data_IF_152579523455
#
_entry.id   IF_152579523455
#
_cell.length_a   1.000
_cell.length_b   1.000
_cell.length_c   1.000
_cell.angle_alpha   90.00
_cell.angle_beta   90.00
_cell.angle_gamma   90.00
#
_symmetry.space_group_name_H-M   'P 1'
#
loop_
_entity.id
_entity.type
_entity.pdbx_description
1 polymer ?
#
# COMPACT_ATOMS: atom_id res chain seq x y z
N UNK A 1 -9.72 -3.92 21.87
CA UNK A 1 -10.34 -4.58 20.62
C UNK A 1 -9.07 -4.65 19.78
N UNK A 2 -7.43 -3.68 20.28
CA UNK A 2 -6.47 -3.26 19.64
C UNK A 2 -5.63 -5.19 19.31
N UNK A 3 -6.03 -6.14 20.71
CA UNK A 3 -5.20 -6.92 21.01
C UNK A 3 -5.62 -8.27 19.93
N UNK A 4 -7.01 -8.23 19.27
CA UNK A 4 -7.24 -9.14 18.37
C UNK A 4 -6.22 -8.75 16.77
N UNK A 5 -5.90 -7.71 16.46
CA UNK A 5 -5.06 -7.03 15.01
C UNK A 5 -3.66 -7.62 15.63
N UNK A 6 -3.40 -8.22 17.00
CA UNK A 6 -1.28 -7.85 16.90
C UNK A 6 -1.34 -9.24 17.21
N UNK A 7 -0.50 -9.62 15.60
CA UNK A 7 0.14 -11.10 15.28
C UNK A 7 0.86 -11.44 16.68
N UNK A 8 1.02 -10.94 17.57
CA UNK A 8 2.00 -11.61 18.85
C UNK A 8 1.43 -11.74 19.95
N UNK A 9 0.29 -10.94 19.86
CA UNK A 9 -0.69 -11.92 20.99
C UNK A 9 -1.70 -12.59 21.23
N UNK A 10 -1.32 -13.98 19.96
CA UNK A 10 -2.32 -15.11 19.18
C UNK A 10 -2.51 -15.61 20.66
N UNK A 11 -1.70 -16.00 21.73
CA UNK A 11 -1.87 -16.77 22.63
C UNK A 11 -2.76 -16.34 23.67
N UNK A 12 -2.54 -14.96 24.18
CA UNK A 12 -3.60 -14.23 24.74
C UNK A 12 -5.35 -14.57 24.02
N UNK A 13 -4.91 -14.30 23.28
CA UNK A 13 -5.93 -14.71 22.35
C UNK A 13 -6.95 -15.87 22.57
N UNK A 14 -5.96 -16.77 22.09
CA UNK A 14 -6.68 -18.31 22.42
C UNK A 14 -7.40 -18.50 23.76
N UNK A 15 -6.53 -17.26 25.22
CA UNK A 15 -7.15 -17.61 26.68
C UNK A 15 -8.62 -17.29 26.58
N UNK A 16 -8.32 -16.24 25.86
CA UNK A 16 -10.09 -15.13 25.94
C UNK A 16 -10.65 -15.54 25.38
N UNK A 17 -10.24 -16.94 24.10
CA UNK A 17 -11.90 -17.32 23.96
C UNK A 17 -11.66 -18.53 24.59
N UNK A 18 -11.32 -19.40 25.37
CA UNK A 18 -11.55 -20.57 26.10
C UNK A 18 -12.78 -19.76 27.40
N UNK A 19 -12.03 -18.54 27.73
CA UNK A 19 -13.03 -17.91 28.67
C UNK A 19 -14.24 -17.30 28.12
N UNK A 20 -14.63 -17.40 27.21
CA UNK A 20 -15.60 -16.72 26.39
C UNK A 20 -15.99 -15.25 26.79
N UNK A 21 -14.68 -14.67 26.81
CA UNK A 21 -14.87 -13.00 26.88
C UNK A 21 -15.47 -12.50 25.17
N UNK A 22 -16.67 -11.82 25.62
CA UNK A 22 -17.34 -10.97 24.99
C UNK A 22 -17.02 -10.01 24.03
N UNK A 23 -15.73 -9.39 24.39
CA UNK A 23 -15.43 -7.81 23.88
C UNK A 23 -13.63 -8.28 22.77
N UNK A 24 -13.44 -9.84 22.86
CA UNK A 24 -12.95 -10.32 21.56
C UNK A 24 -13.50 -9.62 20.31
N UNK A 25 -12.47 -8.95 19.37
CA UNK A 25 -12.98 -8.68 18.28
C UNK A 25 -12.22 -9.79 16.83
N UNK A 26 -13.85 -9.83 16.75
CA UNK A 26 -13.08 -11.25 15.49
C UNK A 26 -13.29 -10.56 14.24
N UNK A 27 -13.50 -9.51 14.03
CA UNK A 27 -12.99 -8.81 12.67
C UNK A 27 -11.49 -8.41 12.53
N UNK A 28 -10.94 -7.77 13.93
CA UNK A 28 -9.47 -7.74 13.99
C UNK A 28 -8.83 -8.95 14.14
N UNK A 29 -9.39 -10.74 14.41
CA UNK A 29 -8.77 -11.47 13.98
C UNK A 29 -8.44 -12.00 12.90
N UNK A 30 -9.86 -11.66 12.15
CA UNK A 30 -9.88 -12.53 10.89
C UNK A 30 -9.03 -11.85 9.72
N UNK A 31 -8.46 -10.67 10.78
CA UNK A 31 -7.74 -9.56 9.41
C UNK A 31 -5.97 -10.27 10.18
N UNK A 32 -5.90 -10.88 11.18
CA UNK A 32 -4.43 -10.66 11.89
C UNK A 32 -3.81 -12.17 11.34
N UNK A 33 -2.90 -11.75 10.92
CA UNK A 33 -1.63 -12.91 9.90
C UNK A 33 -1.59 -14.00 10.70
N UNK A 34 -1.67 -14.09 12.43
CA UNK A 34 -2.00 -15.28 12.85
C UNK A 34 -3.40 -15.76 13.48
N UNK A 35 -4.31 -14.89 12.79
CA UNK A 35 -5.97 -15.60 13.35
C UNK A 35 -5.83 -16.96 12.63
N UNK A 36 -5.69 -17.31 11.45
CA UNK A 36 -6.41 -18.24 10.84
C UNK A 36 -5.64 -19.77 11.54
N UNK A 37 -5.00 -19.78 12.03
CA UNK A 37 -5.05 -21.01 13.61
C UNK A 37 -5.62 -21.25 14.33
N UNK A 38 -6.68 -20.20 14.76
CA UNK A 38 -7.42 -20.35 15.58
C UNK A 38 -9.01 -19.95 15.19
N UNK A 39 -9.36 -19.08 13.62
CA UNK A 39 -10.57 -19.56 13.30
C UNK A 39 -10.74 -20.33 12.70
N UNK A 40 -9.89 -21.34 12.13
CA UNK A 40 -10.47 -22.94 11.42
C UNK A 40 -10.58 -23.60 12.58
N UNK A 41 -10.89 -23.13 14.05
CA UNK A 41 -11.88 -24.12 14.99
C UNK A 41 -12.73 -22.96 15.90
N UNK A 42 -13.19 -22.13 14.39
CA UNK A 42 -14.08 -21.06 14.94
C UNK A 42 -15.26 -20.02 14.03
N UNK A 43 -15.46 -21.33 12.82
CA UNK A 43 -15.59 -21.31 11.33
C UNK A 43 -16.87 -19.66 11.53
N UNK A 44 -18.02 -20.16 12.63
CA UNK A 44 -18.99 -19.61 12.56
C UNK A 44 -19.09 -17.90 13.14
N UNK A 45 -17.40 -17.36 13.21
CA UNK A 45 -17.26 -16.20 13.96
C UNK A 45 -16.42 -15.63 12.58
N UNK A 46 -15.84 -15.90 11.83
CA UNK A 46 -14.92 -15.69 11.05
C UNK A 46 -15.91 -14.58 10.36
N UNK A 47 -15.38 -13.26 9.93
CA UNK A 47 -15.43 -11.92 8.93
C UNK A 47 -15.02 -12.43 7.62
N UNK A 48 -15.55 -12.95 6.93
CA UNK A 48 -15.08 -13.75 5.44
C UNK A 48 -14.46 -12.54 5.20
N UNK A 49 -15.04 -10.94 4.78
CA UNK A 49 -14.76 -9.67 4.08
C UNK A 49 -13.00 -9.44 4.53
N UNK A 50 -13.13 -9.65 5.99
CA UNK A 50 -11.25 -9.54 6.52
C UNK A 50 -10.74 -10.51 6.05
N UNK A 51 -11.44 -11.83 6.10
CA UNK A 51 -10.51 -12.97 5.76
C UNK A 51 -10.03 -13.12 4.45
N UNK A 52 -10.61 -12.55 3.86
CA UNK A 52 -10.45 -12.71 2.30
C UNK A 52 -9.37 -11.59 1.43
N UNK A 53 -9.25 -10.73 2.81
CA UNK A 53 -7.73 -9.96 2.61
C UNK A 53 -6.40 -10.75 3.33
N UNK A 54 -7.03 -11.70 4.17
CA UNK A 54 -5.73 -11.79 4.86
C UNK A 54 -4.92 -13.01 4.27
N UNK A 55 -3.55 -12.35 3.88
CA UNK A 55 -2.76 -13.40 3.26
C UNK A 55 -2.50 -14.92 3.34
N UNK A 56 -2.36 -15.10 5.01
CA UNK A 56 -2.84 -16.20 5.66
C UNK A 56 -4.19 -17.06 5.78
N UNK A 57 -4.64 -16.73 5.16
CA UNK A 57 -5.86 -17.71 5.35
C UNK A 57 -6.74 -18.41 3.91
N UNK A 58 -5.67 -18.51 2.94
CA UNK A 58 -5.36 -19.09 1.86
C UNK A 58 -6.30 -20.26 2.16
N UNK A 59 -6.06 -21.30 2.82
CA UNK A 59 -6.51 -22.65 3.37
C UNK A 59 -7.79 -22.48 3.63
N UNK A 60 -8.36 -21.85 4.58
CA UNK A 60 -9.65 -21.50 5.43
C UNK A 60 -10.57 -21.10 3.71
N UNK A 61 -9.62 -20.49 2.95
CA UNK A 61 -10.58 -19.63 1.86
C UNK A 61 -11.30 -20.86 0.72
N UNK A 62 -9.93 -21.43 0.43
CA UNK A 62 -10.80 -22.85 -0.08
C UNK A 62 -11.21 -23.71 -0.30
N UNK A 63 -11.58 -23.47 1.54
CA UNK A 63 -12.64 -24.43 1.60
C UNK A 63 -14.00 -24.37 2.12
N UNK A 64 -14.45 -23.03 1.59
CA UNK A 64 -15.45 -21.94 1.78
C UNK A 64 -15.70 -21.17 0.71
N UNK A 65 -15.83 -21.30 -0.52
CA UNK A 65 -15.62 -20.93 -1.46
C UNK A 65 -16.66 -19.97 -1.50
N UNK A 66 -17.58 -20.83 -1.26
CA UNK A 66 -19.40 -19.77 -0.75
C UNK A 66 -19.07 -18.39 -0.48
N UNK A 67 -18.39 -18.07 0.53
CA UNK A 67 -17.92 -16.99 1.69
C UNK A 67 -17.31 -16.06 1.11
N UNK A 68 -16.20 -16.75 0.03
CA UNK A 68 -15.43 -15.18 -0.14
C UNK A 68 -15.99 -14.29 -0.99
N UNK A 69 -15.45 -13.14 -0.62
CA UNK A 69 -15.23 -11.73 -0.97
C UNK A 69 -14.76 -11.65 -2.16
N UNK A 70 -15.00 -11.71 -3.55
CA UNK A 70 -14.08 -12.81 -4.75
C UNK A 70 -13.52 -10.98 -4.57
N UNK A 71 -14.09 -9.72 -4.78
CA UNK A 71 -13.54 -8.21 -5.17
C UNK A 71 -12.00 -8.03 -4.05
N UNK A 72 -12.19 -8.64 -3.13
CA UNK A 72 -11.03 -8.34 -2.09
C UNK A 72 -10.09 -8.87 -2.44
N UNK A 73 -10.24 -10.81 -2.30
CA UNK A 73 -9.25 -11.33 -2.66
C UNK A 73 -8.68 -11.59 -4.00
N UNK A 74 -9.04 -10.44 -5.00
CA UNK A 74 -8.45 -10.05 -6.05
C UNK A 74 -7.30 -9.43 -5.85
N UNK A 75 -7.20 -8.78 -4.72
CA UNK A 75 -5.91 -8.22 -4.46
C UNK A 75 -4.90 -8.58 -3.17
N UNK A 76 -5.18 -10.05 -2.92
CA UNK A 76 -4.65 -10.47 -1.98
C UNK A 76 -3.17 -11.26 -2.59
N UNK A 77 -2.15 -11.13 -1.79
CA UNK A 77 -1.04 -11.72 -3.07
C UNK A 77 -0.93 -13.31 -2.63
N UNK A 78 -1.23 -13.49 -2.15
CA UNK A 78 -0.99 -14.76 -1.87
C UNK A 78 -2.20 -15.67 -2.34
N UNK A 79 -2.89 -14.85 -2.64
CA UNK A 79 -4.79 -15.71 -3.46
C UNK A 79 -4.12 -16.12 -4.99
N UNK A 80 -3.35 -15.92 -5.98
CA UNK A 80 -3.17 -16.49 -7.24
C UNK A 80 -3.38 -17.74 -7.93
N UNK A 81 -3.10 -18.89 -6.81
CA UNK A 81 -3.54 -19.86 -7.58
C UNK A 81 -5.17 -20.06 -7.23
N UNK A 82 -6.12 -19.80 -6.37
CA UNK A 82 -7.18 -19.83 -6.09
C UNK A 82 -7.98 -18.94 -6.93
N UNK A 83 -7.44 -17.69 -7.65
CA UNK A 83 -8.13 -16.94 -8.19
C UNK A 83 -7.82 -17.31 -9.97
N UNK A 84 -6.72 -18.01 -10.27
CA UNK A 84 -6.56 -19.06 -11.88
C UNK A 84 -7.60 -20.01 -11.33
N UNK A 85 -7.73 -20.93 -10.71
CA UNK A 85 -8.92 -22.01 -10.67
C UNK A 85 -10.34 -21.48 -10.63
N UNK A 86 -10.93 -19.92 -10.69
CA UNK A 86 -12.03 -19.00 -10.45
C UNK A 86 -11.76 -17.92 -10.95
N UNK A 87 -11.65 -17.99 -12.38
CA UNK A 87 -11.34 -16.63 -13.30
C UNK A 87 -12.66 -15.72 -13.37
N UNK A 88 -13.42 -16.53 -13.36
CA UNK A 88 -15.14 -15.88 -13.54
C UNK A 88 -15.35 -15.11 -12.28
N UNK A 89 -14.97 -14.98 -11.20
CA UNK A 89 -14.77 -14.30 -10.42
C UNK A 89 -14.04 -13.16 -9.92
N UNK A 90 -12.89 -13.14 -10.92
CA UNK A 90 -12.18 -12.08 -10.71
C UNK A 90 -12.17 -10.73 -10.59
N UNK A 91 -12.28 -10.34 -9.66
CA UNK A 91 -12.19 -8.63 -9.92
C UNK A 91 -10.83 -8.03 -10.71
N UNK A 92 -10.69 -7.63 -12.29
CA UNK A 92 -9.46 -7.36 -12.78
C UNK A 92 -8.98 -5.82 -12.79
N UNK A 93 -10.03 -5.32 -11.92
CA UNK A 93 -9.26 -3.60 -11.60
C UNK A 93 -8.31 -4.16 -10.48
N UNK A 94 -8.93 -4.99 -9.22
CA UNK A 94 -8.22 -5.23 -7.70
C UNK A 94 -6.95 -5.74 -8.52
N UNK A 95 -7.15 -6.71 -9.32
CA UNK A 95 -6.23 -7.83 -9.56
C UNK A 95 -5.16 -6.73 -10.04
N UNK A 96 -5.39 -6.32 -11.14
CA UNK A 96 -4.42 -5.01 -11.56
C UNK A 96 -3.36 -4.31 -10.90
N UNK A 97 -3.50 -4.23 -9.97
CA UNK A 97 -2.74 -3.52 -8.82
C UNK A 97 -2.40 -4.57 -7.79
N UNK A 98 -2.22 -5.76 -8.09
CA UNK A 98 -2.09 -7.19 -7.12
C UNK A 98 -0.63 -7.24 -7.80
N UNK A 99 0.60 -7.17 -7.24
CA UNK A 99 1.77 -7.17 -7.76
C UNK A 99 2.18 -8.76 -7.89
N UNK A 100 1.55 -9.58 -7.12
CA UNK A 100 1.85 -10.94 -7.72
C UNK A 100 1.06 -11.50 -8.94
N UNK A 101 0.40 -10.73 -9.51
CA UNK A 101 -1.14 -11.30 -10.53
C UNK A 101 -0.12 -11.01 -12.15
N UNK A 102 1.08 -10.90 -12.11
CA UNK A 102 1.42 -10.45 -13.26
C UNK A 102 1.81 -11.62 -14.59
N UNK A 103 1.96 -13.08 -14.34
CA UNK A 103 1.67 -13.78 -14.84
C UNK A 103 0.12 -14.35 -15.40
N UNK A 104 -0.85 -13.61 -14.25
CA UNK A 104 -2.59 -14.05 -14.54
C UNK A 104 -2.96 -12.89 -15.87
N UNK A 105 -2.23 -11.37 -15.24
CA UNK A 105 -2.55 -10.89 -16.46
C UNK A 105 -1.62 -10.64 -17.70
N UNK A 106 -1.23 -11.12 -17.53
CA UNK A 106 -0.06 -10.87 -19.02
C UNK A 106 -1.01 -12.08 -19.79
N UNK A 107 -1.94 -13.22 -19.30
CA UNK A 107 -2.62 -14.24 -20.10
C UNK A 107 -3.94 -13.35 -20.51
N UNK A 108 -4.54 -12.42 -19.71
CA UNK A 108 -5.37 -11.50 -19.75
C UNK A 108 -5.40 -10.32 -20.19
N UNK A 109 -4.54 -9.84 -21.24
CA UNK A 109 -4.52 -8.67 -21.83
C UNK A 109 -5.80 -7.62 -21.46
N UNK A 110 -6.71 -8.23 -22.22
CA UNK A 110 -7.86 -7.60 -22.55
C UNK A 110 -8.67 -7.17 -21.46
N UNK A 111 -8.40 -7.68 -19.90
CA UNK A 111 -9.13 -7.14 -19.03
C UNK A 111 -8.56 -6.32 -17.95
N UNK A 112 -7.42 -6.16 -18.28
CA UNK A 112 -5.93 -5.25 -17.32
C UNK A 112 -6.91 -3.70 -16.97
N UNK A 113 -6.94 -3.83 -16.21
CA UNK A 113 -6.97 -1.89 -16.08
C UNK A 113 -5.87 -1.37 -15.55
N UNK A 114 -5.40 -0.19 -16.86
CA UNK A 114 -4.36 0.16 -16.99
C UNK A 114 -3.63 1.23 -16.28
N UNK A 115 -4.81 2.31 -15.62
CA UNK A 115 -5.03 2.38 -14.45
C UNK A 115 -3.78 2.26 -13.19
N UNK A 116 -4.79 1.34 -13.06
CA UNK A 116 -3.75 0.42 -11.58
C UNK A 116 -2.68 -0.05 -11.99
N UNK A 117 -2.60 -1.51 -13.43
CA UNK A 117 -1.30 -1.90 -13.94
C UNK A 117 -0.14 -1.01 -13.37
N UNK A 118 -0.51 0.24 -14.28
CA UNK A 118 0.52 1.80 -14.14
C UNK A 118 1.49 2.13 -12.78
N UNK A 119 1.03 1.86 -11.65
CA UNK A 119 0.89 1.84 -10.37
C UNK A 119 1.82 0.84 -10.17
N UNK A 120 1.41 -0.71 -10.44
CA UNK A 120 1.88 -1.77 -10.12
C UNK A 120 3.53 -1.79 -10.29
N UNK A 121 4.51 -2.08 -8.81
CA UNK A 121 5.90 -1.90 -9.14
C UNK A 121 6.72 -3.27 -9.85
N UNK A 122 5.82 -4.00 -10.14
CA UNK A 122 6.08 -5.43 -10.75
C UNK A 122 5.78 -5.29 -12.35
N UNK A 123 5.11 -4.58 -12.22
CA UNK A 123 4.50 -4.59 -13.63
C UNK A 123 5.26 -3.74 -15.00
N UNK A 124 6.39 -3.43 -14.78
CA UNK A 124 7.35 -2.47 -15.69
C UNK A 124 7.64 -3.53 -16.68
N UNK A 125 7.84 -4.44 -16.90
CA UNK A 125 8.14 -5.23 -18.24
C UNK A 125 6.78 -5.15 -19.20
N UNK A 126 5.21 -5.38 -18.77
CA UNK A 126 4.31 -5.29 -19.66
C UNK A 126 4.03 -4.21 -19.54
N UNK A 127 4.30 -3.25 -18.91
CA UNK A 127 3.83 -1.66 -19.42
C UNK A 127 4.70 -1.68 -20.38
N UNK A 128 5.95 -2.02 -20.16
CA UNK A 128 7.04 -1.42 -21.95
C UNK A 128 6.65 -2.59 -22.56
N UNK A 129 6.09 -3.21 -22.73
CA UNK A 129 5.37 -4.35 -24.43
C UNK A 129 4.30 -3.50 -24.65
N UNK A 130 3.42 -2.70 -23.66
CA UNK A 130 1.88 -2.10 -24.00
C UNK A 130 1.97 -0.79 -24.09
N UNK A 131 3.47 0.22 -24.07
CA UNK A 131 3.75 1.54 -23.86
C UNK A 131 2.17 2.22 -24.30
N UNK A 132 1.75 2.22 -25.26
CA UNK A 132 0.03 3.22 -25.74
C UNK A 132 -0.67 3.07 -24.44
N UNK A 133 -0.56 1.96 -23.58
CA UNK A 133 -1.59 1.40 -22.74
C UNK A 133 -1.31 2.41 -21.33
N UNK A 134 0.06 3.09 -21.09
CA UNK A 134 0.56 3.57 -20.15
C UNK A 134 -0.48 4.54 -19.78
N UNK A 135 -1.35 4.58 -18.27
CA UNK A 135 -1.85 5.53 -17.23
C UNK A 135 -0.45 6.47 -17.10
N UNK A 136 0.43 7.54 -17.53
CA UNK A 136 1.15 8.11 -17.41
C UNK A 136 1.23 8.67 -15.88
N UNK A 137 -0.18 9.40 -15.26
CA UNK A 137 -0.09 9.81 -14.08
C UNK A 137 0.35 9.06 -13.04
N UNK A 138 -0.72 7.66 -12.94
CA UNK A 138 -0.33 6.40 -11.49
C UNK A 138 1.06 6.16 -12.30
N UNK A 139 1.97 5.91 -13.54
CA UNK A 139 3.13 5.59 -13.64
C UNK A 139 4.30 6.44 -12.76
N UNK A 140 3.95 7.74 -12.87
CA UNK A 140 4.67 8.48 -12.46
C UNK A 140 5.31 8.15 -10.16
N UNK A 141 3.75 7.27 -9.87
CA UNK A 141 3.67 7.14 -8.03
C UNK A 141 4.54 5.76 -8.32
N UNK A 142 4.86 4.84 -9.42
CA UNK A 142 5.40 3.31 -9.43
C UNK A 142 7.20 3.61 -9.32
N UNK A 143 7.30 3.54 -8.11
CA UNK A 143 8.55 3.81 -7.61
C UNK A 143 9.89 2.43 -8.90
N UNK A 144 9.33 1.89 -9.68
CA UNK A 144 10.42 0.77 -10.12
C UNK A 144 9.96 1.85 -11.80
N UNK A 145 9.46 2.44 -12.28
CA UNK A 145 9.06 2.70 -13.67
C UNK A 145 10.59 4.73 -14.19
N UNK A 146 11.13 4.51 -13.00
CA UNK A 146 12.47 5.60 -12.94
C UNK A 146 12.82 5.63 -14.68
N UNK A 147 13.25 4.61 -14.98
CA UNK A 147 13.89 4.66 -16.61
C UNK A 147 13.09 4.96 -17.42
N UNK A 148 11.54 4.32 -17.21
CA UNK A 148 10.70 4.55 -18.48
C UNK A 148 10.04 5.73 -18.33
N UNK A 149 10.39 6.49 -16.98
CA UNK A 149 9.47 7.63 -16.85
C UNK A 149 10.55 8.75 -17.51
N UNK A 150 11.84 8.61 -17.57
CA UNK A 150 12.98 9.13 -18.09
C UNK A 150 12.67 9.55 -19.47
N UNK A 151 12.86 8.29 -20.10
CA UNK A 151 12.75 8.41 -21.45
C UNK A 151 11.63 8.83 -22.03
N UNK A 152 10.40 9.31 -21.02
CA UNK A 152 9.16 9.31 -21.91
C UNK A 152 8.82 10.82 -20.74
N UNK A 153 9.76 12.34 -20.72
CA UNK A 153 9.78 13.30 -19.57
C UNK A 153 8.38 14.21 -20.30
N UNK A 154 8.16 13.81 -21.32
CA UNK A 154 6.99 15.10 -21.75
C UNK A 154 5.89 14.12 -21.56
N UNK A 155 5.13 13.13 -21.25
CA UNK A 155 4.21 12.83 -20.66
C UNK A 155 3.34 12.26 -19.14
N UNK A 156 4.78 12.57 -18.63
CA UNK A 156 4.42 12.73 -16.78
C UNK A 156 3.44 13.54 -16.21
N UNK A 157 3.06 12.88 -15.11
CA UNK A 157 2.74 14.38 -14.26
C UNK A 157 3.78 14.40 -13.07
N UNK A 158 4.00 15.51 -13.12
CA UNK A 158 4.95 16.39 -12.35
C UNK A 158 4.57 16.35 -10.50
N UNK A 159 3.20 16.82 -10.14
CA UNK A 159 2.82 16.38 -9.17
C UNK A 159 3.15 14.78 -8.48
N UNK A 160 2.43 13.86 -9.40
CA UNK A 160 2.79 12.78 -9.08
C UNK A 160 4.52 12.10 -8.91
N UNK A 161 5.23 12.65 -9.64
CA UNK A 161 6.59 11.84 -9.52
C UNK A 161 7.20 12.80 -8.44
N UNK A 162 6.66 13.87 -7.50
CA UNK A 162 7.32 14.54 -6.62
C UNK A 162 7.04 13.79 -5.40
N UNK A 163 6.07 13.10 -5.23
CA UNK A 163 5.62 11.84 -4.23
C UNK A 163 6.37 10.72 -4.53
N UNK A 164 7.07 10.32 -5.90
CA UNK A 164 7.84 8.90 -6.30
C UNK A 164 9.31 9.27 -4.90
N UNK A 165 9.18 8.10 -4.52
CA UNK A 165 10.46 7.66 -3.54
C UNK A 165 11.75 7.92 -4.32
N UNK A 166 11.65 7.23 -5.93
CA UNK A 166 12.74 7.02 -6.12
C UNK A 166 13.12 7.85 -7.29
N UNK A 167 12.57 9.08 -7.61
CA UNK A 167 12.68 10.27 -8.40
C UNK A 167 13.22 11.43 -7.98
N UNK A 168 14.02 11.42 -7.33
CA UNK A 168 15.02 12.67 -6.67
C UNK A 168 15.97 13.40 -7.36
N UNK A 169 16.43 12.45 -8.23
CA UNK A 169 17.21 12.86 -9.39
C UNK A 169 16.71 13.30 -10.39
N UNK A 170 15.45 13.25 -11.11
CA UNK A 170 14.67 13.99 -11.82
C UNK A 170 14.35 15.19 -11.93
N UNK A 171 14.05 15.31 -10.29
CA UNK A 171 12.80 16.36 -9.48
C UNK A 171 14.27 17.26 -9.20
N UNK A 172 15.28 16.89 -9.35
CA UNK A 172 16.75 17.76 -8.63
C UNK A 172 17.09 18.56 -10.08
N UNK A 173 17.32 17.69 -11.37
CA UNK A 173 17.12 18.23 -12.64
C UNK A 173 16.22 18.99 -13.57
N UNK A 174 15.14 18.91 -12.77
CA UNK A 174 13.84 19.72 -13.12
C UNK A 174 12.68 20.53 -12.04
N UNK A 175 14.11 21.21 -11.25
CA UNK A 175 13.75 22.25 -10.46
C UNK A 175 12.42 22.87 -10.45
N UNK A 176 12.05 23.42 -11.42
CA UNK A 176 10.99 24.55 -11.46
C UNK A 176 10.02 23.93 -11.61
N UNK A 177 9.73 22.43 -11.90
CA UNK A 177 7.99 21.57 -12.23
C UNK A 177 8.20 21.07 -10.86
N UNK A 178 8.90 20.76 -9.63
CA UNK A 178 8.81 20.19 -8.66
C UNK A 178 7.39 20.42 -7.75
N UNK A 179 6.21 19.73 -7.47
CA UNK A 179 5.20 20.44 -6.63
C UNK A 179 6.19 19.78 -5.18
N UNK A 180 6.34 21.44 -4.60
CA UNK A 180 6.42 21.07 -3.03
C UNK A 180 5.92 20.43 -1.68
N UNK A 181 4.46 21.19 -2.18
CA UNK A 181 3.49 20.32 -1.05
C UNK A 181 3.71 18.97 -1.23
N UNK A 182 3.57 18.03 -2.55
CA UNK A 182 4.08 17.03 -3.05
C UNK A 182 5.13 16.38 -2.24
N UNK A 183 6.13 16.79 -2.58
CA UNK A 183 7.57 16.35 -2.19
C UNK A 183 7.53 16.33 -0.46
N UNK A 184 7.13 17.51 0.16
CA UNK A 184 7.14 18.06 1.84
C UNK A 184 6.97 16.28 2.42
N UNK A 185 5.78 15.31 1.59
CA UNK A 185 5.63 14.01 2.19
C UNK A 185 6.51 13.16 1.82
N UNK A 186 7.71 13.46 0.65
CA UNK A 186 8.34 12.08 0.71
C UNK A 186 9.83 12.35 1.33
N UNK A 187 9.49 10.46 2.02
CA UNK A 187 10.62 10.77 2.61
C UNK A 187 12.12 10.48 2.10
N UNK A 188 12.38 10.49 0.70
CA UNK A 188 13.68 10.94 0.31
C UNK A 188 14.22 11.99 0.17
N UNK A 189 13.00 13.11 0.23
CA UNK A 189 13.81 14.40 -0.66
C UNK A 189 13.97 15.05 0.80
N UNK A 190 14.76 15.27 1.99
CA UNK A 190 14.80 15.62 2.93
C UNK A 190 16.00 16.45 2.29
N UNK A 191 17.17 16.14 1.75
CA UNK A 191 18.41 16.84 1.21
C UNK A 191 17.74 18.38 0.29
N UNK A 192 17.05 18.28 -0.29
CA UNK A 192 16.03 18.92 -1.24
C UNK A 192 15.77 19.80 -0.30
N UNK A 193 14.52 19.54 0.49
CA UNK A 193 13.65 20.49 1.72
C UNK A 193 14.66 21.79 2.52
N UNK A 194 15.90 20.96 2.51
CA UNK A 194 16.94 21.36 3.74
C UNK A 194 17.50 22.48 3.19
N UNK A 195 17.44 22.81 1.53
CA UNK A 195 18.09 23.79 1.02
C UNK A 195 17.06 24.76 0.84
N UNK A 196 15.86 24.33 0.85
CA UNK A 196 14.55 25.15 0.27
C UNK A 196 13.63 25.23 1.77
N UNK A 197 14.01 25.61 2.73
CA UNK A 197 12.91 26.07 3.53
C UNK A 197 11.91 26.66 3.50
N UNK A 198 12.25 27.37 2.82
CA UNK A 198 10.82 29.04 2.37
C UNK A 198 9.91 28.14 1.43
N UNK A 199 10.24 26.79 0.73
CA UNK A 199 9.18 26.10 -0.38
C UNK A 199 8.75 24.71 0.97
N UNK A 200 8.37 24.22 1.57
CA UNK A 200 8.35 23.45 2.42
C UNK A 200 6.92 23.85 3.00
N UNK A 201 6.03 23.00 2.49
CA UNK A 201 4.41 22.65 2.96
C UNK A 201 4.63 22.13 4.77
N UNK A 202 4.34 22.94 5.33
CA UNK A 202 4.66 22.13 7.05
C UNK A 202 3.90 21.67 7.59
N UNK A 203 2.41 21.69 7.01
CA UNK A 203 1.34 20.58 7.15
C UNK A 203 2.29 19.57 6.98
N UNK A 204 2.02 19.34 5.63
CA UNK A 204 2.88 17.89 5.00
C UNK A 204 3.27 17.56 5.32
N UNK A 205 4.68 18.51 5.85
CA UNK A 205 6.02 17.95 6.33
C UNK A 205 5.74 17.08 7.61
N UNK A 206 4.86 16.70 8.19
CA UNK A 206 4.29 16.40 9.69
C UNK A 206 4.28 14.79 8.84
N UNK A 207 3.70 14.45 8.01
CA UNK A 207 3.63 13.29 7.26
C UNK A 207 4.75 12.70 7.02
N UNK A 208 5.95 12.90 6.81
CA UNK A 208 7.12 12.70 6.04
C UNK A 208 7.61 11.92 7.52
N UNK A 209 8.37 10.90 7.12
CA UNK A 209 8.95 9.39 8.44
C UNK A 209 10.61 10.57 8.88
N UNK A 210 10.99 11.15 7.44
CA UNK A 210 12.47 11.44 7.44
C UNK A 210 12.62 12.44 8.20
N UNK A 211 11.65 13.30 8.49
CA UNK A 211 11.66 14.90 8.79
C UNK A 211 12.29 15.50 9.82
N UNK A 212 12.80 14.72 11.00
CA UNK A 212 12.49 14.75 12.20
C UNK A 212 13.98 15.90 12.56
N UNK A 213 15.06 15.67 11.92
CA UNK A 213 15.86 16.74 12.11
C UNK A 213 15.13 18.46 11.37
N UNK A 214 14.63 18.38 10.27
CA UNK A 214 13.76 19.61 10.27
C UNK A 214 12.61 20.18 11.18
N UNK A 215 12.29 19.42 11.83
CA UNK A 215 11.26 19.83 13.54
C UNK A 215 12.19 20.08 13.99
N UNK A 216 13.44 19.56 14.56
CA UNK A 216 13.72 19.95 15.62
C UNK A 216 14.60 21.67 15.26
N UNK A 217 15.11 21.86 14.01
CA UNK A 217 15.43 23.11 13.65
C UNK A 217 14.44 24.39 13.44
N UNK A 218 12.81 23.83 12.83
CA UNK A 218 11.90 24.37 12.66
C UNK A 218 11.01 24.60 13.47
N UNK A 219 10.79 24.29 14.58
CA UNK A 219 9.61 23.99 15.73
C UNK A 219 8.79 25.07 15.94
N UNK A 220 9.13 26.11 15.35
CA UNK A 220 8.04 27.73 15.19
C UNK A 220 7.37 27.02 14.20
N UNK A 221 7.71 26.48 13.60
CA UNK A 221 6.87 26.37 12.00
C UNK A 221 6.08 25.11 11.93
N UNK A 222 5.85 23.98 13.20
CA UNK A 222 5.22 23.41 13.09
C UNK A 222 3.92 22.99 13.49
N UNK A 223 3.07 22.43 12.92
CA UNK A 223 1.42 21.79 13.80
C UNK A 223 1.48 21.28 13.98
N UNK A 224 1.27 21.27 15.36
CA UNK A 224 1.50 19.84 16.62
C UNK A 224 0.30 18.86 16.54
N UNK A 225 -1.09 19.45 16.06
CA UNK A 225 -2.10 18.82 15.93
C UNK A 225 -1.68 17.78 14.77
N UNK A 226 -1.28 17.68 13.52
CA UNK A 226 -0.49 17.01 12.76
C UNK A 226 0.38 15.95 12.98
N UNK A 227 1.38 16.73 13.57
CA UNK A 227 2.69 16.11 14.45
C UNK A 227 2.10 14.80 14.74
N UNK A 228 0.92 14.98 16.09
CA UNK A 228 0.41 13.80 16.90
C UNK A 228 0.35 12.36 15.93
N UNK A 229 0.41 12.71 14.83
CA UNK A 229 -0.09 11.30 13.94
C UNK A 229 1.70 10.96 13.78
N UNK A 230 2.58 11.53 13.64
CA UNK A 230 4.19 11.66 13.33
C UNK A 230 4.53 10.27 13.82
N UNK A 231 4.35 9.00 13.68
CA UNK A 231 5.48 8.26 13.85
C UNK A 231 7.25 8.27 15.15
N UNK A 232 7.58 9.31 14.10
CA UNK A 232 8.62 10.05 14.96
C UNK A 232 9.14 10.60 16.08
N UNK A 233 7.89 11.93 16.93
CA UNK A 233 7.72 12.18 17.37
C UNK A 233 7.56 11.24 18.88
N UNK A 234 7.74 9.87 19.14
CA UNK A 234 7.68 9.54 20.06
C UNK A 234 9.07 8.60 20.33
N UNK A 235 10.20 9.11 19.39
CA UNK A 235 11.45 8.85 19.95
C UNK A 235 12.43 9.92 20.30
N UNK A 236 11.54 10.67 20.49
CA UNK A 236 12.94 12.32 21.06
C UNK A 236 11.93 12.18 22.28
N UNK A 237 13.56 11.54 23.06
CA UNK A 237 14.09 11.73 24.61
C UNK A 237 14.65 13.05 24.86
#
# INVERSE_FOLDING_TARGET
KLISLNPRAITIVNEKIKQNDSYLNWNGLSMNPNGPLILEKNINKIQWDFLSRNPNAISILEKNLDKINWDILSNNINAIDLLEKNQDKINWIELSNNPNAINLLKNNIDKIDWFWLSENKNAISLLEQNKDKIYWPSLCLNPNAISLIESNIDKISWDNLSQNINAINILEQNFDKINWSKLSINPNAISILKKNPEKIDWNLLCFNPNAEELFYIYKDKLNWYWMSENPCIFEID
#
